data_IF_767511793420
#
_entry.id   IF_767511793420
#
_cell.length_a   1.000
_cell.length_b   1.000
_cell.length_c   1.000
_cell.angle_alpha   90.00
_cell.angle_beta   90.00
_cell.angle_gamma   90.00
#
_symmetry.space_group_name_H-M   'P 1'
#
loop_
_entity.id
_entity.type
_entity.pdbx_description
1 polymer ?
#
# COMPACT_ATOMS: atom_id res chain seq x y z
N UNK A 1 -4.49 62.47 11.46
CA UNK A 1 -4.52 61.06 11.27
C UNK A 1 -3.99 60.05 10.81
N UNK A 2 -3.34 59.06 11.68
CA UNK A 2 -2.79 58.54 11.50
C UNK A 2 -3.56 57.30 10.86
N UNK A 3 -3.31 56.47 10.06
CA UNK A 3 -3.98 55.29 9.43
C UNK A 3 -3.38 53.73 9.57
N UNK A 4 -4.13 53.40 10.59
CA UNK A 4 -4.06 51.99 11.37
C UNK A 4 -3.89 50.70 9.95
N UNK A 5 -2.47 50.66 9.46
CA UNK A 5 -2.89 49.08 8.58
C UNK A 5 -2.83 47.73 9.18
N UNK A 6 -3.95 46.85 8.51
CA UNK A 6 -4.23 45.73 9.38
C UNK A 6 -2.89 44.92 9.39
N UNK A 7 -2.64 44.34 10.59
CA UNK A 7 -1.13 43.42 10.91
C UNK A 7 -1.44 41.95 9.97
N UNK A 8 -0.94 41.64 8.99
CA UNK A 8 -0.87 40.37 7.87
C UNK A 8 -0.82 39.43 8.72
N UNK A 9 -2.11 38.99 8.55
CA UNK A 9 -1.78 37.57 9.76
C UNK A 9 -1.34 36.50 8.82
N UNK A 10 -0.02 36.00 9.36
CA UNK A 10 0.41 35.15 8.74
C UNK A 10 0.06 33.34 9.30
N UNK A 11 -0.66 33.24 8.43
CA UNK A 11 -0.87 31.47 8.70
C UNK A 11 -0.02 30.75 8.69
N UNK A 12 0.76 30.18 9.73
CA UNK A 12 2.01 29.06 9.49
C UNK A 12 1.40 27.93 8.44
N UNK A 13 2.48 27.63 7.47
CA UNK A 13 2.66 26.47 7.06
C UNK A 13 2.31 25.19 8.27
N UNK A 14 1.22 23.94 7.66
CA UNK A 14 0.89 22.99 8.87
C UNK A 14 2.73 22.19 9.21
N UNK A 15 3.31 22.25 10.16
CA UNK A 15 4.47 21.97 10.08
C UNK A 15 4.14 19.85 10.31
N UNK A 16 4.73 19.32 9.25
CA UNK A 16 4.38 18.18 9.54
C UNK A 16 3.07 17.48 9.16
N UNK A 17 2.80 16.34 7.76
CA UNK A 17 1.85 15.02 7.82
C UNK A 17 2.43 14.90 9.49
N UNK A 18 1.05 14.57 9.86
CA UNK A 18 1.23 13.82 11.53
C UNK A 18 1.27 12.17 10.34
N UNK A 19 2.43 11.87 11.27
CA UNK A 19 2.84 10.32 11.03
C UNK A 19 1.84 9.28 10.97
N UNK A 20 1.81 8.32 10.12
CA UNK A 20 0.42 7.64 9.57
C UNK A 20 0.85 6.40 11.34
N UNK A 21 -0.45 6.19 12.25
CA UNK A 21 0.36 5.07 12.85
C UNK A 21 0.62 4.10 11.75
N UNK A 22 1.24 3.36 12.24
CA UNK A 22 1.63 1.71 11.40
C UNK A 22 0.51 0.76 12.32
N UNK A 23 -0.31 0.77 11.22
CA UNK A 23 -1.68 -0.54 11.41
C UNK A 23 -0.86 -1.78 11.10
N UNK A 24 -0.77 -2.67 12.56
CA UNK A 24 -0.53 -4.06 12.32
C UNK A 24 1.13 -4.04 13.38
N UNK A 25 1.44 -5.00 14.08
CA UNK A 25 2.83 -5.15 14.80
C UNK A 25 3.05 -6.93 14.13
N UNK A 26 4.57 -7.10 14.89
CA UNK A 26 5.34 -8.16 13.91
C UNK A 26 4.55 -9.36 13.44
N UNK A 27 3.58 -9.74 14.13
CA UNK A 27 2.58 -11.08 13.60
C UNK A 27 2.31 -10.49 12.05
N UNK A 28 1.72 -9.19 12.32
CA UNK A 28 0.73 -8.53 11.47
C UNK A 28 1.87 -8.50 10.12
N UNK A 29 3.11 -8.06 10.25
CA UNK A 29 4.05 -8.04 8.89
C UNK A 29 4.43 -9.25 8.57
N UNK A 30 4.71 -10.44 9.66
CA UNK A 30 5.06 -12.06 9.09
C UNK A 30 4.19 -12.49 8.15
N UNK A 31 2.68 -12.13 8.26
CA UNK A 31 1.51 -12.37 7.67
C UNK A 31 1.46 -12.16 6.51
N UNK A 32 2.10 -10.41 5.96
CA UNK A 32 2.22 -9.71 4.90
C UNK A 32 3.47 -10.40 4.14
N UNK A 33 4.39 -10.52 4.44
CA UNK A 33 5.58 -11.20 3.48
C UNK A 33 5.31 -13.22 3.32
N UNK A 34 4.80 -13.23 4.15
CA UNK A 34 4.51 -15.08 3.88
C UNK A 34 3.35 -14.75 2.65
N UNK A 35 2.14 -13.88 2.73
CA UNK A 35 1.10 -13.35 1.49
C UNK A 35 2.16 -13.22 0.29
N UNK A 36 3.31 -11.75 0.33
CA UNK A 36 3.87 -12.03 -0.57
C UNK A 36 4.40 -13.03 -1.49
N UNK A 37 5.11 -13.97 -0.40
CA UNK A 37 6.13 -14.71 -1.47
C UNK A 37 5.02 -15.93 -2.27
N UNK A 38 3.48 -15.85 -1.82
CA UNK A 38 2.80 -16.78 -2.28
C UNK A 38 2.17 -16.36 -3.30
N UNK A 39 2.39 -14.97 -3.54
CA UNK A 39 1.61 -14.15 -4.58
C UNK A 39 2.49 -14.34 -5.69
N UNK A 40 3.84 -14.02 -5.71
CA UNK A 40 5.37 -14.07 -6.40
C UNK A 40 5.07 -15.35 -6.70
N UNK A 41 4.97 -16.56 -6.21
CA UNK A 41 5.34 -17.56 -6.88
C UNK A 41 3.87 -17.90 -7.90
N UNK A 42 2.50 -17.53 -7.59
CA UNK A 42 1.23 -17.73 -8.62
C UNK A 42 2.09 -16.82 -9.72
N UNK A 43 2.73 -15.49 -10.06
CA UNK A 43 2.61 -14.75 -10.90
C UNK A 43 3.65 -15.30 -11.28
N UNK A 44 4.90 -16.00 -11.17
CA UNK A 44 6.11 -16.64 -11.82
C UNK A 44 5.43 -17.93 -12.72
N UNK A 45 4.56 -18.75 -12.34
CA UNK A 45 4.14 -19.67 -12.73
C UNK A 45 2.50 -19.31 -13.83
N UNK A 46 2.27 -18.42 -13.63
CA UNK A 46 1.46 -17.43 -14.49
C UNK A 46 2.11 -16.87 -15.94
N UNK A 47 3.39 -16.37 -15.53
CA UNK A 47 3.86 -15.86 -16.47
C UNK A 47 5.35 -17.01 -17.62
N UNK A 48 5.48 -18.17 -16.91
CA UNK A 48 6.35 -19.43 -17.77
C UNK A 48 5.46 -20.09 -18.35
N UNK A 49 3.93 -19.74 -18.39
CA UNK A 49 2.82 -20.98 -19.05
C UNK A 49 2.76 -21.52 -18.29
N UNK A 50 3.12 -22.29 -16.90
CA UNK A 50 3.38 -23.78 -16.30
C UNK A 50 1.99 -24.03 -16.21
N UNK A 51 1.53 -25.15 -16.53
CA UNK A 51 0.25 -25.86 -17.16
C UNK A 51 -0.66 -26.78 -15.20
N UNK A 52 -0.05 -25.83 -14.37
CA UNK A 52 -0.31 -26.59 -13.06
C UNK A 52 -0.69 -25.07 -11.92
N UNK A 53 -1.30 -24.07 -13.24
CA UNK A 53 -2.13 -22.87 -12.48
C UNK A 53 -3.18 -23.71 -12.28
N UNK A 54 -4.17 -22.85 -11.28
CA UNK A 54 -5.25 -23.30 -10.49
C UNK A 54 -6.56 -23.04 -11.45
N UNK A 55 -6.42 -22.03 -12.80
CA UNK A 55 -7.49 -21.93 -13.87
C UNK A 55 -7.42 -22.47 -14.46
N UNK A 56 -5.94 -22.93 -15.32
CA UNK A 56 -5.84 -24.27 -16.22
C UNK A 56 -6.12 -25.35 -16.16
N UNK A 57 -6.02 -25.62 -14.38
CA UNK A 57 -6.52 -26.98 -14.03
C UNK A 57 -7.88 -26.81 -14.01
N UNK A 58 -9.02 -25.60 -13.84
CA UNK A 58 -10.50 -25.15 -14.15
C UNK A 58 -10.84 -25.19 -15.64
N UNK A 59 -10.05 -24.52 -16.39
CA UNK A 59 -10.59 -24.76 -17.93
C UNK A 59 -10.11 -26.25 -18.69
N UNK A 60 -9.31 -27.17 -18.29
CA UNK A 60 -9.17 -28.16 -18.54
C UNK A 60 -10.25 -29.41 -18.39
N UNK A 61 -11.19 -28.76 -17.25
CA UNK A 61 -12.23 -29.85 -16.75
C UNK A 61 -13.98 -29.25 -17.45
N UNK A 62 -13.83 -28.38 -18.09
CA UNK A 62 -14.37 -28.15 -19.65
C UNK A 62 -14.55 -28.59 -20.67
#
# INVERSE_FOLDING_TARGET
>A
MSKMQPQKKVIPFPTARRGRKRVGGALADARAEALKARFHEVSKAAQTGDATTPLKRLLKRF
#
